data_IF_361501765393
#
_entry.id   IF_361501765393
#
_cell.length_a   1.000
_cell.length_b   1.000
_cell.length_c   1.000
_cell.angle_alpha   90.00
_cell.angle_beta   90.00
_cell.angle_gamma   90.00
#
_symmetry.space_group_name_H-M   'P 1'
#
loop_
_entity.id
_entity.type
_entity.pdbx_description
1 polymer ?
#
# COMPACT_ATOMS: atom_id res chain seq x y z
N UNK A 1 14.73 55.53 54.76
CA UNK A 1 14.17 55.48 53.93
C UNK A 1 14.29 54.25 53.66
N UNK A 2 13.42 53.20 53.97
CA UNK A 2 13.54 51.99 53.55
C UNK A 2 12.97 51.79 52.10
N UNK A 3 13.27 50.90 51.11
CA UNK A 3 13.36 50.58 49.67
C UNK A 3 12.85 49.45 49.69
N UNK A 4 11.70 48.58 49.54
CA UNK A 4 11.09 47.56 49.66
C UNK A 4 11.28 47.01 48.23
N UNK A 5 11.77 46.47 47.82
CA UNK A 5 12.24 45.85 46.94
C UNK A 5 11.36 43.87 46.63
N UNK A 6 10.31 44.77 45.11
CA UNK A 6 9.32 43.35 45.20
C UNK A 6 9.73 42.69 43.94
N UNK A 7 10.15 41.28 44.50
CA UNK A 7 10.59 40.03 43.44
C UNK A 7 9.47 39.86 42.73
N UNK A 8 9.18 39.90 41.71
CA UNK A 8 8.40 39.53 40.58
C UNK A 8 8.92 37.93 40.33
N UNK A 9 8.40 36.84 40.45
CA UNK A 9 8.71 35.23 40.50
C UNK A 9 7.77 35.26 38.98
N UNK A 10 8.57 35.01 37.76
CA UNK A 10 7.90 34.36 36.40
C UNK A 10 8.12 32.57 36.59
N UNK A 11 6.80 32.62 36.97
CA UNK A 11 6.89 31.08 36.46
C UNK A 11 6.74 30.70 35.15
N UNK A 12 7.97 30.24 34.35
CA UNK A 12 7.71 29.74 32.82
C UNK A 12 6.98 28.46 32.63
N UNK A 13 5.43 28.53 32.08
CA UNK A 13 5.49 27.23 31.71
C UNK A 13 5.58 26.95 30.92
N UNK A 14 5.87 25.35 30.73
CA UNK A 14 6.96 24.68 29.85
C UNK A 14 5.22 23.42 29.05
N UNK A 15 5.05 23.88 28.09
CA UNK A 15 4.23 23.58 27.33
C UNK A 15 4.99 21.84 26.81
N UNK A 16 4.70 20.98 27.66
CA UNK A 16 5.31 19.83 26.79
C UNK A 16 4.29 19.50 25.91
N UNK A 17 4.64 19.51 24.66
CA UNK A 17 4.35 18.67 23.19
C UNK A 17 4.58 17.46 23.47
N UNK A 18 3.38 16.33 23.80
CA UNK A 18 3.19 14.49 23.45
C UNK A 18 3.30 14.58 22.17
N UNK A 19 4.54 13.86 21.82
CA UNK A 19 3.86 13.77 20.53
C UNK A 19 3.20 12.52 19.67
N UNK A 20 2.36 13.32 19.13
CA UNK A 20 1.42 12.44 18.14
C UNK A 20 2.00 10.87 18.15
N UNK A 21 1.30 10.00 18.81
CA UNK A 21 1.78 8.56 18.52
C UNK A 21 0.81 8.63 16.86
N UNK A 22 1.62 8.36 15.77
CA UNK A 22 0.96 8.29 14.63
C UNK A 22 0.81 6.71 14.70
N UNK A 23 -0.53 6.59 14.21
CA UNK A 23 -1.49 5.35 14.47
C UNK A 23 -0.72 4.81 13.41
N UNK A 24 0.00 3.72 14.53
CA UNK A 24 0.28 2.18 13.27
C UNK A 24 -0.76 1.67 13.09
N UNK A 25 -1.30 1.78 11.42
CA UNK A 25 -2.43 0.94 11.03
C UNK A 25 -1.40 -0.58 10.88
N UNK A 26 -2.53 -2.08 10.53
CA UNK A 26 -2.03 -2.67 10.08
C UNK A 26 -1.82 -2.58 8.44
N UNK A 27 -1.49 -3.99 7.81
CA UNK A 27 -1.35 -3.87 6.34
C UNK A 27 -2.64 -3.64 5.35
N UNK A 28 -3.58 -4.57 6.55
CA UNK A 28 -5.13 -4.03 5.80
C UNK A 28 -5.72 -2.62 5.60
N UNK A 29 -5.29 -1.79 5.98
CA UNK A 29 -5.44 -0.64 6.51
C UNK A 29 -4.40 0.06 5.60
N UNK A 30 -3.69 0.00 5.12
CA UNK A 30 -2.30 0.88 4.61
C UNK A 30 -2.75 1.31 3.33
N UNK A 31 -2.32 2.65 2.74
CA UNK A 31 -2.04 3.40 1.94
C UNK A 31 -0.96 3.53 0.98
N UNK A 32 -0.49 3.28 -0.12
CA UNK A 32 0.92 3.01 -0.52
C UNK A 32 0.38 3.97 -1.97
N UNK A 33 1.27 5.26 -2.27
CA UNK A 33 1.87 6.33 -3.47
C UNK A 33 2.92 5.37 -4.07
N UNK A 34 3.03 5.89 -5.40
CA UNK A 34 4.06 5.88 -5.98
C UNK A 34 4.48 7.15 -6.03
N UNK A 35 5.79 7.76 -5.95
CA UNK A 35 6.38 8.62 -6.21
C UNK A 35 6.03 9.84 -6.60
N UNK A 36 5.36 9.57 -7.75
CA UNK A 36 4.14 10.38 -9.07
C UNK A 36 3.03 10.97 -7.94
N UNK A 37 2.17 9.66 -7.64
CA UNK A 37 1.29 10.21 -6.47
C UNK A 37 0.14 9.65 -7.49
N UNK A 38 0.26 9.04 -8.92
CA UNK A 38 -0.21 8.65 -9.88
C UNK A 38 -1.05 7.36 -9.69
N UNK A 39 -0.58 6.16 -9.31
CA UNK A 39 -0.83 4.84 -8.64
C UNK A 39 -0.81 5.08 -7.00
N UNK A 40 -1.66 4.72 -6.93
CA UNK A 40 -2.53 4.32 -5.41
C UNK A 40 -2.34 2.85 -4.76
N UNK A 41 -2.35 1.95 -4.26
CA UNK A 41 -2.66 0.58 -3.76
C UNK A 41 -3.29 1.13 -1.87
N UNK A 42 -4.35 0.47 -2.03
CA UNK A 42 -5.39 0.71 -0.82
C UNK A 42 -5.52 -0.59 -0.61
N UNK A 43 -5.00 -1.28 0.32
CA UNK A 43 -4.51 -2.46 0.82
C UNK A 43 -6.16 -2.23 1.95
N UNK A 44 -6.42 -3.63 1.80
CA UNK A 44 -8.55 -3.97 2.79
C UNK A 44 -7.95 -5.15 3.00
N UNK A 45 -9.03 -5.21 4.23
CA UNK A 45 -9.12 -6.54 4.83
C UNK A 45 -9.81 -7.83 3.85
N UNK A 46 -8.85 -8.83 4.47
CA UNK A 46 -9.06 -10.08 3.56
C UNK A 46 -10.55 -10.80 3.97
N UNK A 47 -11.84 -11.24 3.27
CA UNK A 47 -12.51 -10.97 3.51
C UNK A 47 -12.25 -12.77 4.08
N UNK A 48 -13.51 -13.59 5.12
CA UNK A 48 -13.59 -14.96 5.42
C UNK A 48 -13.46 -16.01 4.67
N UNK A 49 -13.55 -15.85 3.47
CA UNK A 49 -13.78 -16.89 2.24
C UNK A 49 -12.74 -17.05 1.38
N UNK A 50 -11.80 -15.97 1.81
CA UNK A 50 -10.35 -16.05 0.80
C UNK A 50 -9.28 -16.84 1.82
N UNK A 51 -9.24 -18.29 2.08
CA UNK A 51 -8.27 -18.95 3.02
C UNK A 51 -6.89 -19.46 2.37
N UNK A 52 -6.64 -19.04 1.58
CA UNK A 52 -5.12 -19.00 1.08
C UNK A 52 -4.67 -17.59 0.81
N UNK A 53 -5.32 -16.53 0.57
CA UNK A 53 -4.70 -14.73 0.04
C UNK A 53 -4.83 -14.67 1.90
N UNK A 54 -3.34 -13.62 2.00
CA UNK A 54 -2.73 -12.94 2.74
C UNK A 54 -3.22 -12.05 3.09
N UNK A 55 -3.41 -10.76 1.51
CA UNK A 55 -3.32 -9.85 1.77
C UNK A 55 -4.74 -9.37 0.63
N UNK A 56 -5.12 -8.25 0.73
CA UNK A 56 -6.03 -8.20 -0.70
C UNK A 56 -6.00 -6.44 -0.99
N UNK A 57 -6.38 -5.45 -1.80
CA UNK A 57 -5.79 -4.44 -2.59
C UNK A 57 -6.58 -4.01 -3.51
N UNK A 58 -6.72 -2.93 -3.41
CA UNK A 58 -6.90 -2.12 -5.13
C UNK A 58 -5.94 -1.62 -5.19
N UNK A 59 -5.32 -1.30 -6.77
CA UNK A 59 -4.63 -0.36 -6.89
C UNK A 59 -5.38 0.64 -7.99
N UNK A 60 -5.62 1.97 -7.34
CA UNK A 60 -6.25 3.15 -8.43
C UNK A 60 -5.53 3.87 -9.09
N UNK A 61 -6.00 4.64 -10.22
CA UNK A 61 -4.85 4.92 -11.28
C UNK A 61 -5.87 6.64 -11.21
N UNK A 62 -4.78 7.40 -10.57
CA UNK A 62 -5.03 8.70 -10.76
C UNK A 62 -6.50 8.98 -10.49
N UNK A 63 -7.31 9.83 -11.20
CA UNK A 63 -8.45 11.05 -11.36
C UNK A 63 -9.58 10.03 -12.45
N UNK A 64 -8.64 8.90 -13.10
CA UNK A 64 -9.58 8.10 -14.32
C UNK A 64 -10.68 7.26 -13.35
N UNK A 65 -10.87 6.95 -12.29
CA UNK A 65 -11.75 5.95 -11.78
C UNK A 65 -11.71 4.64 -12.07
N UNK A 66 -10.58 4.46 -12.45
CA UNK A 66 -10.02 2.33 -12.76
C UNK A 66 -9.76 2.31 -11.48
N UNK A 67 -10.22 0.99 -11.08
CA UNK A 67 -9.87 0.53 -9.82
C UNK A 67 -10.03 -0.81 -10.18
N UNK A 68 -8.29 -1.42 -10.55
CA UNK A 68 -8.13 -3.04 -10.04
C UNK A 68 -7.58 -3.58 -9.08
N UNK A 69 -8.26 -4.70 -9.02
CA UNK A 69 -8.09 -5.82 -8.21
C UNK A 69 -7.19 -6.59 -7.94
N UNK A 70 -6.15 -6.33 -6.68
CA UNK A 70 -5.20 -7.06 -6.41
C UNK A 70 -5.18 -8.03 -4.69
N UNK A 71 -4.55 -9.51 -5.40
CA UNK A 71 -4.17 -10.19 -4.14
C UNK A 71 -2.73 -10.85 -4.00
N UNK A 72 -2.88 -11.04 -2.85
CA UNK A 72 -1.65 -11.79 -2.63
C UNK A 72 -1.98 -13.10 -1.87
N UNK A 73 -0.97 -14.10 -2.11
CA UNK A 73 -0.96 -15.20 -1.82
C UNK A 73 0.38 -15.81 -1.14
N UNK A 74 0.63 -16.27 -0.13
CA UNK A 74 2.02 -16.72 0.66
C UNK A 74 1.53 -18.47 -0.06
N UNK A 75 2.89 -18.42 -0.95
CA UNK A 75 3.13 -20.08 -1.51
C UNK A 75 4.37 -19.81 -2.15
N UNK A 76 4.80 -21.94 -2.45
CA UNK A 76 6.27 -22.12 -2.90
C UNK A 76 6.96 -22.52 -2.16
N UNK A 77 7.97 -22.76 -2.38
CA UNK A 77 9.58 -23.03 -1.54
C UNK A 77 10.70 -22.82 -2.41
N UNK A 78 11.41 -22.09 -1.77
CA UNK A 78 10.94 -21.36 -0.68
C UNK A 78 9.73 -20.01 -0.72
N UNK A 79 9.09 -19.91 0.55
CA UNK A 79 7.80 -19.10 0.80
C UNK A 79 7.96 -18.30 0.02
N UNK A 80 6.93 -17.73 -0.68
CA UNK A 80 7.28 -15.93 -1.74
C UNK A 80 5.72 -15.47 -1.13
N UNK A 81 5.37 -14.08 -1.18
CA UNK A 81 4.40 -13.92 -0.93
C UNK A 81 4.42 -13.14 -2.99
N UNK A 82 3.26 -14.05 -3.37
CA UNK A 82 3.10 -13.83 -4.85
C UNK A 82 1.80 -13.11 -4.71
N UNK A 83 2.06 -11.69 -5.49
CA UNK A 83 0.35 -11.07 -5.97
C UNK A 83 0.13 -11.52 -7.70
N UNK A 84 -1.24 -10.93 -7.76
CA UNK A 84 -1.86 -10.87 -8.98
C UNK A 84 -2.82 -9.34 -8.79
N UNK A 85 -2.41 -8.50 -10.15
CA UNK A 85 -3.15 -7.35 -10.75
C UNK A 85 -4.20 -7.73 -11.00
N UNK A 86 -5.11 -7.39 -11.42
CA UNK A 86 -6.11 -8.05 -12.40
C UNK A 86 -7.42 -6.87 -12.52
N UNK A 87 -7.55 -6.74 -14.19
CA UNK A 87 -8.77 -5.52 -14.33
C UNK A 87 -10.30 -6.32 -15.00
N UNK A 88 -10.90 -5.73 -14.43
CA UNK A 88 -12.38 -6.27 -14.99
C UNK A 88 -12.22 -8.11 -15.09
N UNK A 89 -11.59 -8.86 -14.17
CA UNK A 89 -11.62 -10.36 -14.59
C UNK A 89 -13.67 -10.78 -14.86
N UNK A 90 -14.06 -11.72 -15.42
CA UNK A 90 -15.33 -12.28 -15.26
C UNK A 90 -15.55 -12.75 -14.14
N UNK A 91 -16.76 -12.58 -13.63
CA UNK A 91 -17.02 -13.38 -12.15
C UNK A 91 -17.28 -15.03 -12.08
N UNK A 92 -16.77 -15.79 -11.45
CA UNK A 92 -17.29 -17.27 -11.55
C UNK A 92 -16.09 -18.27 -11.75
N UNK A 93 -16.62 -19.23 -12.16
CA UNK A 93 -15.45 -20.11 -12.89
C UNK A 93 -14.56 -19.58 -14.47
N UNK A 94 -13.11 -19.29 -13.97
CA UNK A 94 -12.45 -18.35 -14.82
C UNK A 94 -11.63 -19.40 -15.16
N UNK A 95 -11.87 -19.78 -16.88
CA UNK A 95 -10.38 -20.36 -17.75
C UNK A 95 -8.65 -19.30 -17.06
N UNK A 96 -8.31 -20.30 -17.45
CA UNK A 96 -6.57 -20.11 -17.71
C UNK A 96 -6.48 -19.05 -18.35
N UNK A 97 -7.18 -18.65 -20.05
CA UNK A 97 -7.11 -18.31 -20.73
C UNK A 97 -7.82 -16.76 -20.69
N UNK A 98 -9.04 -16.86 -19.84
CA UNK A 98 -9.51 -15.72 -19.74
C UNK A 98 -8.98 -14.78 -17.96
N UNK A 99 -8.46 -15.62 -17.27
CA UNK A 99 -7.50 -15.02 -15.83
C UNK A 99 -6.31 -14.10 -16.67
N UNK A 100 -5.77 -14.90 -17.61
CA UNK A 100 -4.37 -14.23 -18.27
C UNK A 100 -5.03 -12.72 -19.11
N UNK A 101 -5.70 -13.11 -19.62
CA UNK A 101 -6.35 -11.74 -20.71
C UNK A 101 -6.81 -10.56 -19.98
N UNK A 102 -7.20 -10.95 -18.41
CA UNK A 102 -7.61 -9.54 -17.76
C UNK A 102 -6.45 -9.56 -16.41
N UNK A 103 -5.43 -10.39 -16.37
CA UNK A 103 -3.98 -9.88 -15.64
C UNK A 103 -3.45 -8.79 -16.15
N UNK A 104 -3.43 -8.21 -15.02
CA UNK A 104 -2.40 -6.82 -15.05
C UNK A 104 -0.94 -6.98 -14.98
N UNK A 105 -1.01 -7.34 -13.76
CA UNK A 105 0.65 -7.82 -13.49
C UNK A 105 0.63 -9.28 -12.78
N UNK A 106 1.53 -9.74 -12.60
CA UNK A 106 1.52 -10.91 -11.42
C UNK A 106 3.22 -10.77 -11.61
N UNK A 107 3.62 -11.25 -10.03
CA UNK A 107 5.25 -11.37 -9.57
C UNK A 107 5.12 -11.39 -7.79
N UNK A 108 6.44 -11.40 -7.51
CA UNK A 108 6.62 -11.41 -5.81
C UNK A 108 6.40 -9.79 -5.49
N UNK A 109 6.11 -9.92 -3.96
CA UNK A 109 5.90 -8.65 -3.68
C UNK A 109 6.68 -8.37 -2.68
N UNK A 110 7.44 -7.35 -2.20
CA UNK A 110 8.68 -7.26 -1.21
C UNK A 110 7.84 -6.52 -0.43
N UNK A 111 8.32 -6.10 1.02
CA UNK A 111 8.04 -5.22 1.70
C UNK A 111 9.63 -4.09 2.27
N UNK A 112 9.79 -3.08 2.12
CA UNK A 112 10.97 -2.54 2.90
C UNK A 112 10.29 -2.56 3.92
N UNK A 113 10.98 -2.43 5.33
CA UNK A 113 10.56 -2.10 6.36
C UNK A 113 11.65 -0.80 6.53
N UNK A 114 11.17 0.17 7.75
CA UNK A 114 11.82 1.78 8.63
C UNK A 114 13.50 1.33 8.40
N UNK A 115 13.98 0.06 8.92
CA UNK A 115 15.51 -0.21 8.72
C UNK A 115 16.06 0.07 6.97
N UNK A 116 15.42 -0.20 6.21
CA UNK A 116 15.37 -0.22 4.78
C UNK A 116 15.90 -1.85 4.54
N UNK A 117 15.14 -3.05 5.66
CA UNK A 117 15.42 -4.09 4.89
C UNK A 117 14.45 -4.89 4.31
N UNK A 118 14.99 -5.10 2.90
CA UNK A 118 13.91 -6.04 1.99
C UNK A 118 13.70 -7.54 2.85
N UNK A 119 12.10 -7.76 2.90
CA UNK A 119 11.32 -8.98 3.03
C UNK A 119 10.46 -9.38 2.25
N UNK A 120 9.93 -10.28 2.39
CA UNK A 120 8.26 -10.93 1.97
C UNK A 120 6.87 -10.18 2.82
N UNK A 121 6.21 -9.61 2.17
CA UNK A 121 4.88 -8.89 2.23
C UNK A 121 4.36 -9.94 3.79
N UNK A 122 4.33 -8.89 4.52
CA UNK A 122 3.62 -9.68 5.89
C UNK A 122 1.63 -9.47 5.74
N UNK A 123 1.16 -10.90 6.19
CA UNK A 123 -0.15 -10.80 6.75
C UNK A 123 -0.50 -9.87 6.79
N UNK A 124 -2.24 -9.53 6.36
CA UNK A 124 -2.77 -8.42 6.92
C UNK A 124 -2.88 -7.63 8.11
N UNK A 125 -2.58 -9.04 9.16
CA UNK A 125 -2.47 -8.29 10.63
C UNK A 125 -1.32 -7.78 11.06
N UNK A 126 -0.36 -7.65 10.62
CA UNK A 126 0.82 -7.07 10.37
C UNK A 126 1.09 -5.71 10.62
N UNK A 127 2.09 -4.55 11.40
CA UNK A 127 1.91 -3.74 10.99
C UNK A 127 2.53 -3.41 9.53
N UNK A 128 1.93 -2.54 9.14
CA UNK A 128 2.20 -2.21 7.74
C UNK A 128 3.37 -1.72 7.74
N UNK A 129 3.98 -1.86 6.20
CA UNK A 129 5.58 -1.74 5.71
C UNK A 129 6.21 -0.77 5.33
N UNK A 130 7.35 0.19 5.33
CA UNK A 130 7.52 1.38 4.57
C UNK A 130 7.10 1.73 3.38
N UNK A 131 7.64 0.82 2.37
CA UNK A 131 7.36 0.45 1.46
C UNK A 131 7.13 -0.55 0.95
N UNK A 132 6.00 -0.83 -0.41
CA UNK A 132 5.60 -2.19 -1.06
C UNK A 132 6.87 -1.95 -2.57
N UNK A 133 6.96 -3.22 -3.33
CA UNK A 133 7.89 -3.14 -4.38
C UNK A 133 6.81 -4.41 -4.91
N UNK A 134 6.42 -3.74 -6.29
CA UNK A 134 5.88 -4.87 -7.23
C UNK A 134 6.72 -4.58 -8.30
N UNK A 135 7.56 -5.67 -8.87
CA UNK A 135 8.95 -5.49 -9.70
C UNK A 135 7.77 -5.56 -11.36
N UNK A 136 8.69 -5.16 -12.17
CA UNK A 136 7.93 -4.68 -13.29
C UNK A 136 6.98 -3.98 -12.88
N UNK A 137 5.95 -3.38 -12.66
CA UNK A 137 4.81 -3.37 -12.51
C UNK A 137 4.46 -2.23 -13.85
N UNK A 138 5.13 -1.42 -14.09
CA UNK A 138 4.88 -0.13 -14.69
C UNK A 138 5.01 -0.43 -16.28
N UNK A 139 6.38 -1.58 -16.51
CA UNK A 139 6.19 -2.43 -17.81
C UNK A 139 4.64 -3.47 -18.24
N UNK A 140 4.51 -4.28 -17.27
CA UNK A 140 2.99 -5.00 -17.35
C UNK A 140 1.51 -4.16 -17.19
N UNK A 141 1.42 -2.80 -16.95
CA UNK A 141 0.69 -2.14 -17.17
C UNK A 141 0.15 -1.50 -18.24
N UNK A 142 1.65 -1.25 -18.90
CA UNK A 142 1.82 -0.93 -20.31
C UNK A 142 1.34 -1.55 -21.28
N UNK A 143 1.30 -3.18 -20.71
CA UNK A 143 0.91 -3.92 -22.34
C UNK A 143 -0.43 -5.05 -21.72
N UNK A 144 -1.23 -3.97 -20.78
CA UNK A 144 -2.24 -4.49 -19.94
C UNK A 144 -3.67 -3.84 -20.71
N UNK A 145 -4.64 -4.44 -20.51
CA UNK A 145 -6.34 -3.91 -20.65
C UNK A 145 -6.47 -2.61 -19.54
N UNK A 146 -5.86 -2.57 -18.98
CA UNK A 146 -5.79 -1.08 -17.97
C UNK A 146 -4.85 0.38 -18.77
N UNK A 147 -4.29 0.02 -19.58
CA UNK A 147 -3.46 1.35 -20.15
C UNK A 147 -4.45 1.85 -21.35
N UNK A 148 -3.95 2.91 -21.60
CA UNK A 148 -4.66 3.78 -22.59
C UNK A 148 -5.70 4.61 -22.14
N UNK A 149 -6.31 5.51 -23.42
CA UNK A 149 -7.36 6.73 -22.84
C UNK A 149 -8.36 6.51 -21.95
N UNK A 150 -8.55 7.71 -20.55
CA UNK A 150 -9.55 7.23 -19.81
C UNK A 150 -8.67 5.97 -18.79
N UNK A 151 -7.53 5.51 -18.96
CA UNK A 151 -6.54 4.92 -18.13
C UNK A 151 -5.80 5.41 -17.76
N UNK A 152 -4.51 4.02 -17.66
CA UNK A 152 -3.25 4.61 -17.05
C UNK A 152 -2.44 4.86 -18.42
N UNK A 153 -1.90 5.94 -18.46
CA UNK A 153 -1.21 6.99 -19.50
C UNK A 153 0.15 7.63 -19.00
N UNK A 154 0.81 7.02 -17.86
CA UNK A 154 2.00 7.42 -17.10
C UNK A 154 2.70 6.34 -16.77
N UNK A 155 3.87 6.12 -16.88
CA UNK A 155 4.44 4.98 -15.71
C UNK A 155 4.42 5.01 -14.42
N UNK A 156 4.05 3.77 -14.30
CA UNK A 156 4.54 3.52 -12.64
C UNK A 156 5.68 3.11 -12.41
N UNK A 157 6.19 3.61 -11.03
CA UNK A 157 7.54 3.01 -10.30
C UNK A 157 6.84 1.89 -9.73
N UNK A 158 7.87 0.85 -9.80
CA UNK A 158 7.77 0.02 -9.24
C UNK A 158 8.03 -0.40 -7.55
N UNK A 159 8.03 0.80 -7.12
CA UNK A 159 8.50 1.23 -5.64
C UNK A 159 7.40 2.29 -5.13
N UNK A 160 6.45 1.67 -4.05
CA UNK A 160 5.19 2.64 -2.93
C UNK A 160 5.83 2.82 -2.21
N UNK A 161 5.26 3.59 -1.96
CA UNK A 161 5.85 4.63 -0.27
C UNK A 161 4.76 4.53 0.59
N UNK A 162 4.40 4.29 1.96
CA UNK A 162 3.36 4.17 2.97
C UNK A 162 3.11 5.88 2.60
N UNK A 163 1.69 6.06 2.75
CA UNK A 163 0.85 7.22 2.78
C UNK A 163 0.30 7.62 3.80
N UNK A 164 0.10 6.27 4.39
CA UNK A 164 -0.97 6.38 5.52
C UNK A 164 -1.68 5.64 5.57
N UNK A 165 -3.04 5.77 6.64
CA UNK A 165 -3.87 4.49 7.09
C UNK A 165 -5.44 4.88 6.53
N UNK A 166 -5.88 4.03 5.73
CA UNK A 166 -7.25 4.00 5.03
C UNK A 166 -8.09 4.07 6.01
N UNK A 167 -9.57 4.70 5.97
CA UNK A 167 -10.50 4.81 6.34
C UNK A 167 -11.36 3.92 5.95
#
# INVERSE_FOLDING_TARGET
>A
VMICGRNVLFASLVLSAAPALADECTQAQAVYADPAGTYELHFEPVGSEAAVTSNHFKVRIGDTGVLLDGVVMQSGEPLRANGIVMNDCPTGDVTGAELEACTVWQGPIYAVDKAGQIGLLQPEDAPAADRILLPDFGPSLRESSAWGEGKGTTDSSDVFQFKGCGS
#
